data_IF_201141258166
#
_entry.id   IF_201141258166
#
_cell.length_a   1.000
_cell.length_b   1.000
_cell.length_c   1.000
_cell.angle_alpha   90.00
_cell.angle_beta   90.00
_cell.angle_gamma   90.00
#
_symmetry.space_group_name_H-M   'P 1'
#
loop_
_entity.id
_entity.type
_entity.pdbx_description
1 polymer ?
#
# COMPACT_ATOMS: atom_id res chain seq x y z
N UNK A 1 0.29 -14.27 12.33
CA UNK A 1 1.36 -13.74 11.00
C UNK A 1 2.20 -12.46 10.92
N UNK A 2 1.35 -11.86 11.06
CA UNK A 2 1.71 -10.25 11.54
C UNK A 2 2.07 -10.10 12.65
N UNK A 3 2.59 -9.28 13.24
CA UNK A 3 3.05 -9.43 15.01
C UNK A 3 2.71 -7.97 14.75
N UNK A 4 1.70 -7.85 15.92
CA UNK A 4 1.23 -6.92 16.50
C UNK A 4 1.92 -5.45 16.77
N UNK A 5 3.31 -5.83 17.16
CA UNK A 5 4.24 -4.35 16.63
C UNK A 5 4.42 -3.98 15.50
N UNK A 6 4.20 -4.35 14.06
CA UNK A 6 4.27 -3.88 12.90
C UNK A 6 3.46 -2.41 13.28
N UNK A 7 2.31 -2.76 13.33
CA UNK A 7 1.40 -1.55 13.46
C UNK A 7 1.54 -0.20 14.76
N UNK A 8 2.48 -0.55 15.51
CA UNK A 8 2.87 0.00 16.84
C UNK A 8 3.42 1.34 16.64
N UNK A 9 3.62 1.61 15.52
CA UNK A 9 5.16 2.89 15.05
C UNK A 9 4.79 3.05 14.16
N UNK A 10 4.46 4.35 13.96
CA UNK A 10 3.97 4.77 12.40
C UNK A 10 5.22 4.84 11.63
N UNK A 11 6.74 4.73 12.03
CA UNK A 11 7.31 4.60 11.03
C UNK A 11 7.09 2.96 9.95
N UNK A 12 6.84 1.78 10.89
CA UNK A 12 6.57 0.79 10.16
C UNK A 12 5.20 0.27 9.60
N UNK A 13 4.08 1.49 9.72
CA UNK A 13 3.23 1.55 8.86
C UNK A 13 3.45 2.17 7.65
N UNK A 14 4.18 3.17 8.04
CA UNK A 14 4.97 3.98 6.75
C UNK A 14 5.52 3.07 5.34
N UNK A 15 6.38 2.49 5.87
CA UNK A 15 7.44 1.40 5.28
C UNK A 15 6.33 0.27 4.77
N UNK A 16 5.36 0.03 5.55
CA UNK A 16 4.19 -1.65 5.16
C UNK A 16 3.32 -0.52 3.24
N UNK A 17 3.26 0.56 3.80
CA UNK A 17 2.37 1.37 3.19
C UNK A 17 3.34 1.97 1.66
N UNK A 18 4.60 2.53 2.30
CA UNK A 18 5.52 2.09 0.94
C UNK A 18 5.72 1.09 0.30
N UNK A 19 5.54 -0.05 0.78
CA UNK A 19 6.07 -1.36 0.32
C UNK A 19 4.92 -2.06 -0.50
N UNK A 20 3.80 -1.64 -0.03
CA UNK A 20 2.26 -2.01 -1.20
C UNK A 20 2.45 -1.14 -1.66
N UNK A 21 2.72 0.05 -1.72
CA UNK A 21 2.26 1.08 -2.87
C UNK A 21 3.45 0.81 -3.88
N UNK A 22 5.08 0.52 -3.82
CA UNK A 22 5.60 0.34 -4.45
C UNK A 22 5.45 -1.06 -5.56
N UNK A 23 4.51 -2.50 -4.67
CA UNK A 23 4.27 -3.43 -5.03
C UNK A 23 3.21 -3.32 -6.54
N UNK A 24 1.95 -2.69 -5.69
CA UNK A 24 1.62 -2.04 -6.87
C UNK A 24 1.65 -1.47 -8.32
N UNK A 25 2.42 -0.44 -7.82
CA UNK A 25 3.18 0.56 -9.04
C UNK A 25 3.82 -0.53 -9.89
N UNK A 26 5.04 -1.53 -9.47
CA UNK A 26 5.54 -2.49 -9.81
C UNK A 26 4.32 -3.55 -11.23
N UNK A 27 3.87 -3.86 -10.24
CA UNK A 27 2.63 -4.83 -10.70
C UNK A 27 1.98 -3.95 -12.46
N UNK A 28 1.45 -3.18 -11.79
CA UNK A 28 0.76 -2.16 -12.79
C UNK A 28 1.45 -1.63 -14.19
N UNK A 29 3.07 -1.47 -13.98
CA UNK A 29 3.64 -1.18 -15.03
C UNK A 29 4.07 -2.49 -15.85
N UNK A 30 4.57 -3.62 -14.99
CA UNK A 30 4.52 -4.98 -15.57
C UNK A 30 3.29 -5.15 -16.44
N UNK A 31 1.86 -4.91 -16.39
CA UNK A 31 0.78 -5.09 -16.91
C UNK A 31 0.76 -3.93 -18.07
N UNK A 32 1.00 -2.97 -18.06
CA UNK A 32 1.74 -2.01 -19.26
C UNK A 32 2.60 -2.45 -19.78
N UNK A 33 2.98 -2.57 -19.79
CA UNK A 33 4.29 -3.63 -20.40
C UNK A 33 4.01 -5.10 -21.05
N UNK A 34 3.30 -5.47 -20.62
CA UNK A 34 2.30 -7.12 -21.32
C UNK A 34 1.45 -6.50 -22.24
N UNK A 35 0.66 -5.26 -21.75
CA UNK A 35 -0.64 -5.19 -22.67
C UNK A 35 -0.07 -3.53 -24.05
N UNK A 36 0.90 -3.44 -23.51
CA UNK A 36 1.16 -1.97 -24.69
C UNK A 36 2.69 -1.94 -25.07
N UNK A 37 3.47 -3.48 -24.63
CA UNK A 37 5.03 -3.48 -25.13
C UNK A 37 5.70 -2.08 -24.52
N UNK A 38 5.65 -0.95 -24.04
CA UNK A 38 5.72 -0.03 -23.33
C UNK A 38 5.92 0.22 -21.60
N UNK A 39 7.35 0.82 -21.53
CA UNK A 39 7.50 1.05 -20.38
C UNK A 39 7.00 2.43 -20.04
N UNK A 40 5.94 2.79 -19.57
CA UNK A 40 4.94 3.84 -19.39
C UNK A 40 4.41 3.87 -17.99
N UNK A 41 4.85 5.26 -17.20
CA UNK A 41 4.05 5.64 -16.23
C UNK A 41 2.59 6.29 -16.28
N UNK A 42 1.68 5.16 -16.63
CA UNK A 42 0.09 4.79 -16.39
C UNK A 42 -0.18 6.37 -15.28
N UNK A 43 -1.27 7.28 -16.05
CA UNK A 43 -2.18 7.81 -14.97
C UNK A 43 -2.93 6.71 -13.80
N UNK A 44 -3.39 5.74 -14.96
CA UNK A 44 -3.34 4.39 -14.03
C UNK A 44 -3.02 4.24 -12.88
N UNK A 45 -1.51 3.88 -13.49
CA UNK A 45 -0.19 3.12 -12.72
C UNK A 45 -0.36 4.02 -11.40
N UNK A 46 0.07 5.42 -11.92
CA UNK A 46 -0.30 5.87 -10.68
C UNK A 46 -1.57 6.04 -9.62
N UNK A 47 -2.48 6.28 -10.01
CA UNK A 47 -3.77 5.96 -9.56
C UNK A 47 -4.07 4.42 -8.65
N UNK A 48 -3.74 3.62 -9.08
CA UNK A 48 -3.82 2.59 -8.40
C UNK A 48 -3.00 2.23 -7.45
N UNK A 49 -1.52 2.70 -7.68
CA UNK A 49 -0.50 2.83 -6.49
C UNK A 49 -1.10 3.62 -5.41
N UNK A 50 -1.46 4.91 -5.54
CA UNK A 50 -2.27 5.96 -4.67
C UNK A 50 -3.24 4.90 -3.84
N UNK A 51 -4.09 4.04 -4.37
CA UNK A 51 -5.42 3.78 -4.19
C UNK A 51 -4.72 2.76 -2.64
N UNK A 52 -3.43 1.73 -3.43
CA UNK A 52 -3.27 0.60 -2.62
C UNK A 52 -2.72 1.58 -1.38
N UNK A 53 -2.02 2.44 -1.17
CA UNK A 53 -1.22 3.09 -0.41
C UNK A 53 -2.41 4.18 1.04
N UNK A 54 -3.37 4.43 0.18
CA UNK A 54 -4.37 4.83 1.18
C UNK A 54 -5.35 3.96 1.67
N UNK A 55 -5.74 2.69 0.94
CA UNK A 55 -6.19 1.70 1.27
C UNK A 55 -5.41 1.08 2.69
N UNK A 56 -4.13 0.74 2.29
CA UNK A 56 -3.35 0.43 3.30
C UNK A 56 -3.05 0.92 4.72
N UNK A 57 -3.25 2.46 4.63
CA UNK A 57 -3.11 3.50 5.59
C UNK A 57 -4.77 3.17 6.76
N UNK A 58 -5.52 3.19 5.03
CA UNK A 58 -7.16 2.81 6.02
C UNK A 58 -7.09 2.07 6.97
N UNK A 59 -6.42 0.76 6.61
CA UNK A 59 -6.94 -0.28 7.38
C UNK A 59 -5.74 -0.49 8.68
N UNK A 60 -4.74 0.33 8.53
CA UNK A 60 -3.91 0.34 9.86
C UNK A 60 -4.43 1.04 10.12
N UNK A 61 -5.31 2.67 10.13
CA UNK A 61 -5.75 3.01 11.19
C UNK A 61 -6.98 2.57 12.04
N UNK A 62 -7.71 1.76 11.03
CA UNK A 62 -8.90 0.74 11.82
C UNK A 62 -7.95 -0.15 12.69
N UNK A 63 -7.14 -0.79 12.30
CA UNK A 63 -6.66 -1.33 13.73
C UNK A 63 -6.45 -0.63 14.49
N UNK A 64 -5.57 0.41 14.54
CA UNK A 64 -5.48 1.16 15.73
C UNK A 64 -6.42 1.80 16.36
N UNK A 65 -7.28 2.33 16.02
CA UNK A 65 -8.46 3.05 16.20
C UNK A 65 -9.05 1.32 17.37
N UNK A 66 -9.07 0.53 16.90
CA UNK A 66 -10.05 -0.47 17.48
C UNK A 66 -8.84 -1.23 18.72
N UNK A 67 -7.85 -0.75 18.82
CA UNK A 67 -6.87 -1.19 20.17
C UNK A 67 -7.03 -0.16 20.93
N UNK A 68 -7.31 1.01 20.28
CA UNK A 68 -7.54 1.99 21.65
C UNK A 68 -9.17 2.04 22.25
N UNK A 69 -9.62 1.45 21.74
CA UNK A 69 -11.35 0.45 22.52
C UNK A 69 -11.29 -0.64 22.77
N UNK A 70 -9.96 -1.27 23.09
CA UNK A 70 -10.18 -2.58 23.85
C UNK A 70 -9.63 -2.06 25.75
N UNK A 71 -10.01 -2.24 26.70
CA UNK A 71 -9.66 -2.03 27.60
C UNK A 71 -8.90 -2.59 28.62
#
# INVERSE_FOLDING_TARGET
MFDDRAFATWPRVLLGALGFATLFGVVAVLTDLLFEERLYLSRWTLGLALLAFVGYLGVAAAIRSRRRHEP
#
